data_IF_235999328574
#
_entry.id   IF_235999328574
#
_cell.length_a   1.000
_cell.length_b   1.000
_cell.length_c   1.000
_cell.angle_alpha   90.00
_cell.angle_beta   90.00
_cell.angle_gamma   90.00
#
_symmetry.space_group_name_H-M   'P 1'
#
loop_
_entity.id
_entity.type
_entity.pdbx_description
1 polymer ?
#
# COMPACT_ATOMS: atom_id res chain seq x y z
N UNK A 1 1.45 -5.87 7.88
CA UNK A 1 0.30 -5.90 7.59
C UNK A 1 0.13 -6.21 8.92
N UNK A 2 -1.18 -5.21 9.56
CA UNK A 2 -1.97 -5.61 10.40
C UNK A 2 -3.24 -5.62 10.16
N UNK A 3 -4.14 -7.09 10.43
CA UNK A 3 -4.97 -7.26 10.17
C UNK A 3 -6.41 -6.83 11.21
N UNK A 4 -7.36 -6.50 11.21
CA UNK A 4 -8.09 -5.61 12.31
C UNK A 4 -9.65 -5.85 11.99
N UNK A 5 -10.32 -6.23 12.95
CA UNK A 5 -11.69 -6.24 12.62
C UNK A 5 -12.97 -4.78 12.56
N UNK A 6 -11.87 -3.44 12.30
CA UNK A 6 -12.65 -2.68 12.15
C UNK A 6 -12.12 -1.44 12.59
N UNK A 7 -11.40 -1.10 10.82
CA UNK A 7 -10.59 -0.33 10.54
C UNK A 7 -10.40 0.98 11.59
N UNK A 8 -11.76 1.79 11.36
CA UNK A 8 -12.02 2.77 12.24
C UNK A 8 -11.74 2.97 13.84
N UNK A 9 -11.35 2.00 13.94
CA UNK A 9 -10.60 1.91 15.52
C UNK A 9 -8.93 2.30 15.86
N UNK A 10 -8.71 1.97 14.13
CA UNK A 10 -7.17 2.74 14.68
C UNK A 10 -6.73 3.87 13.66
N UNK A 11 -5.47 4.80 14.39
CA UNK A 11 -4.73 5.31 13.83
C UNK A 11 -3.73 4.83 13.07
N UNK A 12 -3.82 4.85 11.79
CA UNK A 12 -2.72 4.51 10.71
C UNK A 12 -1.70 5.63 10.92
N UNK A 13 -1.38 6.57 10.95
CA UNK A 13 -0.43 7.75 11.90
C UNK A 13 0.33 7.38 12.96
N UNK A 14 -0.27 7.09 13.70
CA UNK A 14 0.23 6.07 15.48
C UNK A 14 0.99 5.56 15.16
N UNK A 15 0.39 4.06 14.25
CA UNK A 15 0.74 2.46 14.52
C UNK A 15 1.48 2.56 13.46
N UNK A 16 2.10 3.35 12.04
CA UNK A 16 2.64 3.10 11.01
C UNK A 16 4.18 4.21 11.72
N UNK A 17 3.93 4.91 12.50
CA UNK A 17 5.00 5.90 13.07
C UNK A 17 5.99 5.52 13.65
N UNK A 18 5.39 4.29 15.03
CA UNK A 18 6.01 3.77 15.41
C UNK A 18 6.80 2.32 15.08
N UNK A 19 6.36 1.77 13.93
CA UNK A 19 6.52 0.38 13.29
C UNK A 19 7.31 0.26 12.71
N UNK A 20 7.17 1.94 11.74
CA UNK A 20 8.39 2.00 11.00
C UNK A 20 9.70 2.27 11.63
N UNK A 21 9.78 2.85 12.68
CA UNK A 21 10.83 2.94 13.39
C UNK A 21 11.35 1.50 14.16
N UNK A 22 10.83 0.78 14.56
CA UNK A 22 11.04 -0.45 15.33
C UNK A 22 12.03 -1.25 14.88
N UNK A 23 13.39 -1.70 16.06
CA UNK A 23 14.39 -1.92 15.57
C UNK A 23 14.12 -3.41 15.09
N UNK A 24 13.26 -4.30 14.84
CA UNK A 24 12.93 -5.14 14.15
C UNK A 24 12.79 -5.29 12.69
N UNK A 25 12.91 -3.88 12.62
CA UNK A 25 13.18 -3.43 10.91
C UNK A 25 14.14 -2.25 10.86
N UNK A 26 15.19 -2.70 10.55
CA UNK A 26 16.28 -1.84 10.52
C UNK A 26 16.70 -0.84 9.42
N UNK A 27 16.00 -1.37 8.03
CA UNK A 27 15.51 -0.11 7.10
C UNK A 27 14.27 0.38 7.18
N UNK A 28 13.81 0.07 8.60
CA UNK A 28 12.57 0.87 8.25
C UNK A 28 11.46 -0.09 7.37
N UNK A 29 10.39 -0.02 7.58
CA UNK A 29 9.46 -0.65 7.19
C UNK A 29 8.25 0.51 6.05
N UNK A 30 7.23 -0.59 5.39
CA UNK A 30 6.04 0.04 4.87
C UNK A 30 4.79 -0.74 6.32
N UNK A 31 3.78 0.19 6.61
CA UNK A 31 3.15 -0.45 7.42
C UNK A 31 1.80 -0.68 7.05
N UNK A 32 0.88 -1.56 7.32
CA UNK A 32 -0.69 -1.52 6.26
C UNK A 32 -1.63 -1.78 7.75
N UNK A 33 -2.95 -1.24 7.64
CA UNK A 33 -3.83 -1.67 8.39
C UNK A 33 -5.07 -2.08 7.73
N UNK A 34 -5.17 -3.28 7.56
CA UNK A 34 -6.43 -3.88 6.65
C UNK A 34 -7.52 -4.30 7.54
N UNK A 35 -8.75 -3.94 7.19
CA UNK A 35 -9.81 -4.92 7.55
C UNK A 35 -10.45 -5.86 6.18
N UNK A 36 -10.53 -7.01 6.64
CA UNK A 36 -10.87 -8.16 5.66
C UNK A 36 -12.80 -7.80 5.58
N UNK A 37 -13.24 -7.05 4.58
CA UNK A 37 -14.90 -7.31 4.15
C UNK A 37 -15.76 -8.36 3.94
N UNK A 38 -15.04 -9.37 3.42
CA UNK A 38 -15.16 -10.65 2.79
C UNK A 38 -14.12 -11.02 2.13
N UNK A 39 -14.50 -12.19 1.50
CA UNK A 39 -13.44 -13.13 1.18
C UNK A 39 -12.91 -12.56 -0.37
N UNK A 40 -13.44 -11.67 -0.74
CA UNK A 40 -13.05 -10.84 -2.04
C UNK A 40 -12.73 -9.32 -1.52
N UNK A 41 -13.16 -8.82 -0.53
CA UNK A 41 -12.46 -7.29 -0.39
C UNK A 41 -11.70 -7.13 0.69
N UNK A 42 -10.88 -5.90 0.78
CA UNK A 42 -10.15 -5.39 1.74
C UNK A 42 -9.90 -4.37 1.59
N UNK A 43 -10.30 -3.38 2.78
CA UNK A 43 -10.44 -2.04 3.14
C UNK A 43 -8.74 -1.90 3.99
N UNK A 44 -7.96 -0.96 3.36
CA UNK A 44 -6.70 -0.58 4.00
C UNK A 44 -6.33 0.62 3.73
N UNK A 45 -5.68 1.06 5.03
CA UNK A 45 -4.90 2.57 5.32
C UNK A 45 -3.44 2.18 5.40
N UNK A 46 -2.58 2.59 4.65
CA UNK A 46 -0.81 2.86 4.19
C UNK A 46 -0.35 4.04 5.00
N UNK A 47 0.59 3.13 5.81
CA UNK A 47 1.79 4.45 6.35
C UNK A 47 3.26 4.08 5.14
N UNK A 48 4.28 5.22 4.34
CA UNK A 48 4.62 4.76 3.54
C UNK A 48 5.98 4.90 4.01
N UNK A 49 7.26 4.07 4.29
CA UNK A 49 8.41 4.12 4.57
C UNK A 49 8.87 5.62 4.44
N UNK A 50 9.25 6.80 5.36
CA UNK A 50 9.80 7.83 4.15
C UNK A 50 9.00 8.92 4.03
N UNK A 51 7.69 8.74 3.83
CA UNK A 51 6.70 9.39 3.46
C UNK A 51 5.27 9.56 4.29
N UNK A 52 5.36 8.85 4.80
CA UNK A 52 3.93 8.54 5.99
C UNK A 52 2.77 8.02 5.76
N UNK A 53 1.49 8.94 5.53
CA UNK A 53 0.05 8.08 5.15
C UNK A 53 0.25 8.75 3.85
N UNK A 54 -0.26 7.31 2.77
CA UNK A 54 -0.45 8.02 1.29
C UNK A 54 -1.68 7.33 0.98
N UNK A 55 -2.10 7.87 0.06
CA UNK A 55 -3.57 7.83 -0.18
C UNK A 55 -4.10 6.55 -0.76
N UNK A 56 -3.08 5.77 -1.88
CA UNK A 56 -2.64 4.43 -2.51
C UNK A 56 -1.33 4.22 -2.63
N UNK A 57 -1.30 2.74 -2.36
CA UNK A 57 0.31 2.20 -2.73
C UNK A 57 -0.06 0.82 -3.44
N UNK A 58 0.57 0.41 -4.49
CA UNK A 58 0.37 -0.48 -5.09
C UNK A 58 1.00 -1.77 -4.49
N UNK A 59 2.56 -1.22 -4.43
CA UNK A 59 3.16 -2.72 -3.52
C UNK A 59 2.28 -2.81 -1.68
N UNK A 60 1.63 -2.26 -1.64
CA UNK A 60 1.26 -2.25 -0.20
C UNK A 60 -0.43 -3.44 -0.40
N UNK A 61 -0.87 -2.89 -1.79
CA UNK A 61 -2.04 -3.52 -2.15
C UNK A 61 -1.47 -5.25 -1.89
N UNK A 62 -0.41 -5.27 -2.81
CA UNK A 62 0.25 -6.36 -2.75
C UNK A 62 0.41 -7.15 -1.62
N UNK A 63 1.52 -6.19 -0.65
CA UNK A 63 1.45 -7.27 0.47
C UNK A 63 0.11 -7.66 1.45
N UNK A 64 -0.81 -7.14 1.42
CA UNK A 64 -2.03 -7.07 1.59
C UNK A 64 -2.49 -7.87 1.43
N UNK A 65 -2.81 -8.61 -0.08
CA UNK A 65 -3.89 -9.16 -0.72
C UNK A 65 -2.70 -10.46 -0.31
N UNK A 66 -1.49 -10.55 -0.54
CA UNK A 66 -0.58 -11.91 -0.27
C UNK A 66 -0.68 -12.16 1.10
N UNK A 67 -0.76 -11.70 1.91
CA UNK A 67 -0.88 -11.86 3.32
C UNK A 67 -2.27 -12.23 3.88
N UNK A 68 -3.24 -11.81 3.28
CA UNK A 68 -4.81 -12.04 3.44
C UNK A 68 -4.61 -14.19 2.99
N UNK A 69 -4.62 -13.85 1.70
CA UNK A 69 -4.49 -14.91 1.47
C UNK A 69 -3.52 -16.14 1.74
N UNK A 70 -2.39 -16.14 2.35
CA UNK A 70 -1.48 -17.17 3.23
C UNK A 70 -2.39 -17.09 4.51
N UNK A 71 -2.99 -16.42 4.99
CA UNK A 71 -3.80 -16.67 6.41
C UNK A 71 -5.23 -17.53 6.20
N UNK A 72 -5.45 -17.46 4.70
CA UNK A 72 -6.77 -17.96 4.35
C UNK A 72 -7.86 -16.95 4.50
N UNK A 73 -7.65 -16.33 5.29
CA UNK A 73 -8.96 -14.80 4.82
C UNK A 73 -9.43 -14.62 3.76
N UNK A 74 -8.99 -14.86 2.50
CA UNK A 74 -9.26 -13.67 1.26
C UNK A 74 -8.98 -15.51 0.44
N UNK A 75 -10.07 -15.13 -0.96
CA UNK A 75 -9.44 -15.83 -1.94
C UNK A 75 -8.14 -15.16 -2.70
N UNK A 76 -8.03 -15.90 -3.84
CA UNK A 76 -6.14 -14.96 -4.68
C UNK A 76 -6.84 -13.88 -5.56
N UNK A 77 -7.81 -13.83 -5.45
CA UNK A 77 -8.24 -12.25 -6.23
C UNK A 77 -9.05 -11.43 -5.30
N UNK A 78 -8.44 -10.25 -5.12
CA UNK A 78 -9.34 -9.72 -4.26
C UNK A 78 -9.67 -7.99 -4.50
N UNK A 79 -10.47 -7.38 -4.22
CA UNK A 79 -10.03 -6.05 -4.32
C UNK A 79 -9.72 -5.13 -3.05
N UNK A 80 -8.94 -4.39 -3.12
CA UNK A 80 -8.26 -3.41 -2.61
C UNK A 80 -8.55 -2.36 -2.65
N UNK A 81 -9.10 -1.76 -1.24
CA UNK A 81 -10.01 -0.31 -1.30
C UNK A 81 -9.01 0.60 -0.08
N UNK A 82 -8.81 1.31 -0.75
CA UNK A 82 -7.95 2.54 -0.18
C UNK A 82 -8.86 3.63 -0.02
N UNK A 83 -7.65 4.78 0.73
CA UNK A 83 -8.37 6.25 0.71
C UNK A 83 -8.22 6.86 -0.75
N UNK A 84 -7.17 6.35 -1.94
CA UNK A 84 -7.18 7.42 -3.24
C UNK A 84 -8.03 6.25 -4.28
N UNK A 85 -8.32 5.60 -4.18
CA UNK A 85 -9.25 4.29 -5.05
C UNK A 85 -9.38 2.62 -4.70
N UNK A 86 -9.37 2.12 -6.00
CA UNK A 86 -9.44 0.57 -5.51
C UNK A 86 -8.66 0.26 -6.63
N UNK A 87 -8.15 -0.60 -6.64
CA UNK A 87 -7.60 -1.76 -7.35
C UNK A 87 -7.27 -3.49 -7.18
N UNK A 88 -7.45 -4.40 -7.95
CA UNK A 88 -7.92 -5.73 -8.11
C UNK A 88 -6.48 -5.99 -7.88
N UNK A 89 -6.26 -7.34 -7.30
CA UNK A 89 -4.83 -8.06 -6.67
C UNK A 89 -5.27 -9.07 -6.89
N UNK A 90 -4.28 -10.21 -8.01
CA UNK A 90 -4.42 -11.57 -8.00
C UNK A 90 -3.14 -12.22 -7.80
N UNK A 91 -3.60 -13.04 -6.76
CA UNK A 91 -2.03 -14.39 -5.84
C UNK A 91 -2.54 -14.92 -6.78
N UNK A 92 -0.72 -15.35 -8.01
CA UNK A 92 -1.14 -16.27 -8.91
C UNK A 92 0.22 -16.64 -8.36
N UNK A 93 0.39 -18.57 -8.97
CA UNK A 93 1.37 -19.14 -8.91
C UNK A 93 2.96 -18.44 -9.36
N UNK A 94 2.71 -17.60 -10.34
CA UNK A 94 4.07 -16.87 -10.78
C UNK A 94 4.16 -15.39 -10.30
N UNK A 95 2.97 -14.95 -9.85
CA UNK A 95 3.37 -13.83 -8.48
C UNK A 95 2.28 -12.98 -8.10
N UNK A 96 2.33 -11.96 -7.90
CA UNK A 96 1.13 -11.17 -7.46
C UNK A 96 1.11 -10.13 -8.67
N UNK A 97 -0.18 -10.22 -8.91
CA UNK A 97 -0.42 -8.70 -9.82
C UNK A 97 -1.49 -8.22 -9.44
N UNK A 98 -1.31 -6.39 -9.87
CA UNK A 98 -2.15 -5.67 -9.52
C UNK A 98 -2.68 -4.82 -10.76
N UNK A 99 -3.73 -4.31 -10.73
CA UNK A 99 -4.77 -3.86 -11.69
C UNK A 99 -5.44 -2.90 -11.30
N UNK A 100 -5.49 -1.78 -12.21
CA UNK A 100 -6.48 -0.54 -11.86
C UNK A 100 -6.90 0.55 -13.16
N UNK A 101 -7.72 1.18 -12.59
CA UNK A 101 -7.69 2.34 -13.97
C UNK A 101 -6.46 3.35 -13.68
N UNK A 102 -6.45 3.88 -14.97
CA UNK A 102 -5.45 4.91 -15.24
C UNK A 102 -6.26 5.95 -15.85
N UNK A 103 -6.02 6.87 -15.78
CA UNK A 103 -6.36 8.57 -16.37
C UNK A 103 -4.81 9.19 -17.03
N UNK A 104 -5.07 9.78 -17.94
CA UNK A 104 -4.02 11.20 -18.36
C UNK A 104 -4.70 11.87 -17.46
N UNK A 105 -3.60 12.91 -17.10
CA UNK A 105 -3.36 14.16 -16.38
C UNK A 105 -2.92 15.32 -16.92
N UNK A 106 -1.63 15.10 -16.86
CA UNK A 106 -0.99 16.29 -18.11
C UNK A 106 0.41 15.54 -18.81
N UNK A 107 0.88 16.22 -19.51
CA UNK A 107 2.48 16.45 -20.02
C UNK A 107 3.43 17.41 -19.25
N UNK A 108 4.26 17.55 -19.33
CA UNK A 108 4.77 18.36 -18.89
C UNK A 108 6.72 18.21 -20.19
N UNK A 109 7.81 19.00 -19.32
CA UNK A 109 9.17 19.21 -20.01
C UNK A 109 10.06 19.76 -18.71
N UNK A 110 10.65 18.46 -18.26
CA UNK A 110 11.45 19.36 -16.96
C UNK A 110 12.82 19.78 -17.69
N UNK A 111 13.18 21.11 -17.09
CA UNK A 111 14.71 22.11 -17.58
C UNK A 111 15.66 20.93 -17.75
N UNK A 112 16.63 21.00 -18.57
CA UNK A 112 18.08 20.23 -18.52
C UNK A 112 18.83 20.55 -17.34
N UNK A 113 18.52 22.01 -16.91
CA UNK A 113 19.31 22.92 -15.89
C UNK A 113 18.97 22.22 -14.50
N UNK A 114 17.74 21.68 -14.20
CA UNK A 114 17.86 21.15 -12.69
C UNK A 114 18.64 19.95 -12.88
N UNK A 115 19.29 19.08 -13.69
CA UNK A 115 20.59 18.27 -13.42
C UNK A 115 21.74 18.39 -14.01
N UNK A 116 21.95 19.65 -13.71
CA UNK A 116 23.43 20.77 -14.07
C UNK A 116 23.74 20.67 -12.71
N UNK A 117 24.63 19.86 -12.33
CA UNK A 117 25.38 19.71 -10.85
C UNK A 117 26.63 20.79 -10.57
N UNK A 118 26.62 21.97 -11.96
CA UNK A 118 27.44 23.18 -11.69
C UNK A 118 27.17 24.02 -10.99
N UNK A 119 25.63 23.99 -10.61
CA UNK A 119 25.30 25.58 -9.80
C UNK A 119 24.67 25.02 -8.14
N UNK A 120 25.40 23.63 -7.60
CA UNK A 120 25.37 23.59 -5.97
C UNK A 120 26.83 23.93 -5.54
#
# INVERSE_FOLDING_TARGET
TFFVENLNKFSISKIGQKTEINPLFPEKTNVQVAEVVDESKIKVKVWERGSGITMASGSSACAVAFSAKRLNLTKDSVKIILDGGIVDVHCKEDGVWVSGDIKYVFSGKISSLLFDDRNN
#
